data_IF_108802579552
#
_entry.id   IF_108802579552
#
_cell.length_a   1.000
_cell.length_b   1.000
_cell.length_c   1.000
_cell.angle_alpha   90.00
_cell.angle_beta   90.00
_cell.angle_gamma   90.00
#
_symmetry.space_group_name_H-M   'P 1'
#
loop_
_entity.id
_entity.type
_entity.pdbx_description
1 polymer ?
#
# COMPACT_ATOMS: atom_id res chain seq x y z
N UNK A 1 4.69 21.75 -12.58
CA UNK A 1 4.97 21.48 -10.92
C UNK A 1 3.76 20.34 -11.12
N UNK A 2 3.56 18.78 -11.02
CA UNK A 2 2.62 17.64 -11.34
C UNK A 2 2.56 17.42 -9.53
N UNK A 3 1.32 16.99 -9.60
CA UNK A 3 0.71 16.80 -8.87
C UNK A 3 -0.14 15.71 -8.94
N UNK A 4 0.15 14.53 -8.13
CA UNK A 4 -0.48 13.71 -7.61
C UNK A 4 -1.41 13.00 -6.55
N UNK A 5 -2.94 13.48 -7.09
CA UNK A 5 -3.81 13.32 -6.02
C UNK A 5 -4.56 11.63 -5.74
N UNK A 6 -4.61 11.21 -5.04
CA UNK A 6 -5.74 10.15 -4.38
C UNK A 6 -6.53 10.43 -3.74
N UNK A 7 -8.16 9.96 -4.07
CA UNK A 7 -8.57 10.47 -3.30
C UNK A 7 -9.83 9.08 -3.57
N UNK A 8 -10.33 8.35 -1.84
CA UNK A 8 -10.82 6.94 -2.67
C UNK A 8 -12.21 6.92 -3.50
N UNK A 9 -12.66 7.91 -3.41
CA UNK A 9 -14.07 8.51 -4.87
C UNK A 9 -13.49 8.20 -6.38
N UNK A 10 -12.55 9.66 -6.10
CA UNK A 10 -12.17 10.00 -7.30
C UNK A 10 -11.08 9.06 -7.71
N UNK A 11 -10.26 8.08 -7.27
CA UNK A 11 -9.31 7.78 -7.15
C UNK A 11 -7.96 8.12 -7.57
N UNK A 12 -6.99 7.89 -7.90
CA UNK A 12 -5.63 8.70 -8.07
C UNK A 12 -5.54 9.36 -9.38
N UNK A 13 -5.42 10.40 -9.46
CA UNK A 13 -5.54 11.57 -10.71
C UNK A 13 -3.72 12.28 -10.59
N UNK A 14 -3.40 12.44 -11.77
CA UNK A 14 -1.99 13.13 -11.70
C UNK A 14 -2.49 14.33 -12.51
N UNK A 15 -2.45 15.50 -11.91
CA UNK A 15 -2.81 17.07 -12.46
C UNK A 15 -1.45 17.64 -13.13
N UNK A 16 -1.81 19.08 -14.40
CA UNK A 16 -0.31 19.72 -14.60
C UNK A 16 0.57 18.94 -15.76
N UNK A 17 -0.35 17.36 -16.63
CA UNK A 17 0.56 17.01 -17.31
C UNK A 17 -0.56 17.27 -18.45
N UNK A 18 -0.17 17.67 -19.26
CA UNK A 18 -0.65 18.23 -20.55
C UNK A 18 -0.72 17.30 -21.15
N UNK A 19 -2.21 16.55 -22.28
CA UNK A 19 -2.03 15.52 -23.15
C UNK A 19 -0.83 14.91 -24.09
N UNK A 20 -0.28 16.04 -24.79
CA UNK A 20 0.74 16.34 -25.37
C UNK A 20 2.51 16.59 -25.15
N UNK A 21 2.70 16.36 -23.77
CA UNK A 21 3.42 17.46 -23.09
C UNK A 21 4.79 15.86 -22.81
N UNK A 22 5.86 16.19 -23.19
CA UNK A 22 6.78 15.01 -22.71
C UNK A 22 6.63 14.50 -21.50
N UNK A 23 6.44 14.26 -20.08
CA UNK A 23 6.09 13.60 -18.94
C UNK A 23 4.76 12.63 -19.36
N UNK A 24 3.68 12.86 -21.00
CA UNK A 24 2.48 12.23 -21.28
C UNK A 24 2.85 11.09 -21.15
N UNK A 25 4.16 10.53 -22.01
CA UNK A 25 4.95 9.35 -22.29
C UNK A 25 5.12 8.45 -21.25
N UNK A 26 5.68 9.15 -20.24
CA UNK A 26 5.99 8.46 -18.52
C UNK A 26 5.21 8.01 -18.28
N UNK A 27 3.98 9.04 -18.09
CA UNK A 27 2.29 8.20 -17.65
C UNK A 27 1.71 7.03 -18.36
N UNK A 28 1.75 7.28 -19.68
CA UNK A 28 1.60 6.13 -20.18
C UNK A 28 1.99 5.15 -20.12
N UNK A 29 3.40 4.81 -20.31
CA UNK A 29 4.35 4.22 -19.94
C UNK A 29 3.86 3.19 -18.67
N UNK A 30 3.84 3.43 -18.00
CA UNK A 30 3.15 3.73 -16.08
C UNK A 30 1.67 3.01 -16.60
N UNK A 31 0.99 3.06 -17.33
CA UNK A 31 -0.20 2.62 -17.50
C UNK A 31 -1.80 3.46 -17.48
N UNK A 32 -1.28 5.06 -16.93
CA UNK A 32 -2.32 5.67 -16.38
C UNK A 32 -2.66 6.18 -18.34
N UNK A 33 -3.73 6.70 -17.93
CA UNK A 33 -5.04 6.96 -18.99
C UNK A 33 -5.35 8.35 -18.95
N UNK A 34 -5.42 9.33 -20.02
CA UNK A 34 -5.52 10.94 -20.09
C UNK A 34 -7.56 10.78 -20.37
N UNK A 35 -7.91 11.28 -19.08
CA UNK A 35 -9.17 11.70 -18.85
C UNK A 35 -9.65 13.17 -19.69
N UNK A 36 -10.65 13.33 -21.04
CA UNK A 36 -11.19 14.56 -20.99
C UNK A 36 -11.86 15.37 -20.32
N UNK A 37 -12.01 14.63 -19.35
CA UNK A 37 -13.23 15.05 -18.39
C UNK A 37 -12.65 15.74 -17.73
N UNK A 38 -11.47 15.36 -17.10
CA UNK A 38 -10.91 16.24 -15.61
C UNK A 38 -9.86 16.96 -16.24
N UNK A 39 -9.07 16.39 -17.64
CA UNK A 39 -8.10 17.11 -18.59
C UNK A 39 -6.90 16.83 -17.44
N UNK A 40 -6.76 15.58 -17.49
CA UNK A 40 -5.62 14.91 -16.16
C UNK A 40 -5.34 13.99 -16.73
N UNK A 41 -4.37 13.03 -15.96
CA UNK A 41 -4.27 11.71 -16.12
C UNK A 41 -4.23 10.88 -15.33
N UNK A 42 -5.50 9.82 -14.78
CA UNK A 42 -5.55 8.96 -13.75
C UNK A 42 -5.63 7.61 -14.15
N UNK A 43 -4.95 6.55 -12.88
CA UNK A 43 -5.29 5.07 -12.69
C UNK A 43 -6.81 4.63 -13.02
N UNK A 44 -6.29 3.78 -13.57
CA UNK A 44 -7.74 2.93 -14.03
C UNK A 44 -8.05 2.00 -13.06
N UNK A 45 -8.89 1.87 -12.42
CA UNK A 45 -9.83 0.84 -11.44
C UNK A 45 -9.25 1.24 -10.19
N UNK A 46 -8.80 2.64 -10.03
CA UNK A 46 -8.39 3.07 -8.52
C UNK A 46 -9.63 3.58 -7.69
N UNK A 47 -10.31 4.10 -8.59
CA UNK A 47 -11.46 4.52 -7.71
C UNK A 47 -12.28 3.35 -6.51
N UNK A 48 -12.72 3.93 -5.89
CA UNK A 48 -13.73 2.72 -4.75
C UNK A 48 -12.26 1.95 -3.91
N UNK A 49 -11.16 1.91 -4.03
CA UNK A 49 -9.90 1.09 -4.33
C UNK A 49 -8.73 2.07 -3.01
N UNK A 50 -8.15 1.16 -3.03
CA UNK A 50 -6.96 2.24 -1.93
C UNK A 50 -5.99 3.22 -2.67
N UNK A 51 -5.21 3.30 -2.82
CA UNK A 51 -4.15 4.28 -3.42
C UNK A 51 -3.09 2.88 -3.43
N UNK A 52 -2.98 3.09 -4.57
CA UNK A 52 -2.39 1.78 -5.59
C UNK A 52 -0.43 2.24 -5.06
N UNK A 53 -0.18 2.45 -3.81
CA UNK A 53 1.14 2.93 -3.67
C UNK A 53 2.20 2.62 -4.59
N UNK A 54 2.40 1.17 -5.24
CA UNK A 54 3.21 0.92 -6.48
C UNK A 54 2.99 2.23 -7.56
N UNK A 55 2.01 2.01 -8.47
CA UNK A 55 1.38 2.97 -9.61
C UNK A 55 1.97 4.06 -8.60
N UNK A 56 1.49 5.03 -8.26
CA UNK A 56 1.85 5.89 -7.67
C UNK A 56 3.26 6.56 -7.42
N UNK A 57 4.10 5.75 -6.90
CA UNK A 57 5.57 6.04 -6.55
C UNK A 57 6.01 5.44 -8.15
N UNK A 58 6.11 4.23 -8.74
CA UNK A 58 6.65 3.91 -9.62
C UNK A 58 6.26 5.58 -10.94
N UNK A 59 5.33 5.88 -10.72
CA UNK A 59 5.04 6.85 -11.49
C UNK A 59 5.74 8.19 -11.26
N UNK A 60 5.94 8.30 -9.77
CA UNK A 60 6.12 9.37 -9.22
C UNK A 60 7.46 9.39 -9.48
N UNK A 61 8.43 8.62 -9.23
CA UNK A 61 9.93 7.77 -9.60
C UNK A 61 10.41 8.53 -10.64
N UNK A 62 9.19 8.01 -11.50
CA UNK A 62 9.83 8.08 -13.44
C UNK A 62 9.91 9.41 -13.42
N UNK A 63 8.54 10.06 -13.43
CA UNK A 63 8.42 12.00 -13.43
C UNK A 63 9.27 13.04 -12.58
N UNK A 64 10.24 12.21 -11.72
CA UNK A 64 11.14 12.84 -10.78
C UNK A 64 12.63 11.98 -11.77
N UNK A 65 12.44 11.51 -12.18
CA UNK A 65 14.00 10.84 -12.74
C UNK A 65 13.94 11.43 -14.40
N UNK A 66 12.82 12.15 -14.87
CA UNK A 66 12.49 13.07 -15.92
C UNK A 66 12.99 14.27 -15.70
N UNK A 67 13.25 14.48 -14.04
CA UNK A 67 13.32 16.23 -14.21
C UNK A 67 12.31 16.75 -13.72
N UNK A 68 10.97 16.35 -13.34
CA UNK A 68 10.00 16.77 -12.96
C UNK A 68 9.75 17.22 -11.12
N UNK A 69 9.25 18.46 -10.77
CA UNK A 69 8.82 18.22 -9.75
C UNK A 69 7.16 17.75 -9.26
N UNK A 70 7.82 16.63 -8.45
CA UNK A 70 6.08 15.89 -8.30
C UNK A 70 5.68 16.50 -6.51
N UNK A 71 4.64 16.83 -6.85
CA UNK A 71 3.70 16.75 -5.05
C UNK A 71 3.02 15.75 -5.22
N UNK A 72 3.02 14.77 -3.97
CA UNK A 72 1.78 13.40 -3.96
C UNK A 72 1.17 13.93 -2.78
N UNK A 73 -0.24 13.74 -3.03
CA UNK A 73 -1.44 14.08 -1.33
C UNK A 73 -2.33 12.77 -1.88
N UNK A 74 -2.47 11.86 -0.81
CA UNK A 74 -3.02 10.64 -0.73
C UNK A 74 -3.94 10.88 0.71
N UNK A 75 -5.45 10.78 0.53
CA UNK A 75 -6.10 11.15 1.06
C UNK A 75 -7.29 9.59 0.72
N UNK A 76 -6.43 8.90 2.00
CA UNK A 76 -7.08 7.06 1.79
C UNK A 76 -7.69 6.88 3.82
N UNK A 77 -8.77 6.16 3.67
CA UNK A 77 -9.42 6.00 5.07
C UNK A 77 -8.02 5.06 4.90
N UNK A 78 -8.53 4.88 6.94
CA UNK A 78 -7.48 4.32 7.72
C UNK A 78 -7.80 2.41 7.61
N UNK A 79 -9.12 2.09 6.91
CA UNK A 79 -9.23 0.72 6.22
C UNK A 79 -8.42 0.28 5.39
N UNK A 80 -8.07 1.58 4.13
CA UNK A 80 -7.92 1.09 2.90
C UNK A 80 -6.21 1.39 3.19
N UNK A 81 -5.43 1.76 4.17
CA UNK A 81 -4.22 1.99 4.23
C UNK A 81 -3.49 0.57 4.78
N UNK A 82 -4.34 -0.03 5.58
CA UNK A 82 -4.09 -1.13 6.38
C UNK A 82 -4.07 -2.12 5.21
N UNK A 83 -4.48 -2.17 4.31
CA UNK A 83 -4.44 -3.05 2.94
C UNK A 83 -3.67 -2.99 2.51
N UNK A 84 -3.12 -1.68 2.20
CA UNK A 84 -1.69 -1.72 1.40
C UNK A 84 -0.44 -1.81 2.07
N UNK A 85 -0.46 -1.66 3.19
CA UNK A 85 0.73 -1.65 4.12
C UNK A 85 0.76 -3.31 4.15
N UNK A 86 -0.34 -4.00 4.51
CA UNK A 86 -0.30 -5.53 3.88
C UNK A 86 0.14 -6.13 2.31
N UNK A 87 -0.49 -5.23 1.93
CA UNK A 87 0.37 -5.49 0.74
C UNK A 87 1.79 -5.59 0.24
N UNK A 88 2.34 -4.64 0.80
CA UNK A 88 3.48 -4.13 0.72
C UNK A 88 4.64 -5.38 1.32
N UNK A 89 4.14 -5.61 2.66
CA UNK A 89 4.62 -6.95 3.45
C UNK A 89 4.43 -7.69 2.78
N UNK A 90 3.44 -8.48 1.93
CA UNK A 90 3.70 -9.49 1.37
C UNK A 90 4.65 -9.64 -0.03
N UNK A 91 4.55 -7.97 -0.43
CA UNK A 91 5.28 -8.55 -1.16
C UNK A 91 7.17 -8.32 -1.29
N UNK A 92 7.48 -7.81 0.19
CA UNK A 92 8.81 -7.90 0.81
C UNK A 92 9.63 -9.30 1.30
N UNK A 93 8.25 -9.78 1.94
CA UNK A 93 7.86 -11.66 1.87
C UNK A 93 8.49 -12.27 0.50
N UNK A 94 8.13 -11.47 -0.84
CA UNK A 94 7.82 -12.11 -1.89
C UNK A 94 9.63 -12.18 -2.40
N UNK A 95 9.72 -10.89 -2.30
CA UNK A 95 11.16 -10.43 -2.97
C UNK A 95 12.58 -11.32 -2.04
N UNK A 96 12.33 -11.15 -0.65
CA UNK A 96 13.21 -11.77 0.21
C UNK A 96 13.10 -13.67 -0.05
N UNK A 97 12.18 -13.92 -0.46
CA UNK A 97 11.94 -15.74 -1.02
C UNK A 97 12.87 -16.00 -2.29
N UNK A 98 12.79 -14.56 -3.28
CA UNK A 98 13.38 -14.75 -4.45
C UNK A 98 14.79 -14.91 -4.10
N UNK A 99 15.00 -13.77 -3.29
CA UNK A 99 16.53 -13.07 -3.12
C UNK A 99 17.51 -14.60 -2.09
N UNK A 100 16.61 -15.06 -1.69
CA UNK A 100 17.13 -16.18 -0.85
C UNK A 100 17.40 -17.23 -1.79
N UNK A 101 16.74 -17.69 -2.67
CA UNK A 101 16.75 -18.87 -3.61
C UNK A 101 18.12 -18.44 -4.71
N UNK A 102 18.27 -17.15 -5.14
CA UNK A 102 19.10 -16.46 -5.64
C UNK A 102 20.36 -16.81 -5.23
N UNK A 103 20.80 -16.81 -3.98
CA UNK A 103 21.79 -16.59 -2.88
C UNK A 103 22.00 -18.12 -2.87
N UNK A 104 20.98 -19.11 -2.62
CA UNK A 104 21.27 -20.22 -2.31
C UNK A 104 21.91 -21.23 -3.54
N UNK A 105 21.87 -20.52 -4.28
CA UNK A 105 22.44 -21.27 -6.54
C UNK A 105 23.21 -20.47 -6.35
N UNK A 106 23.50 -19.26 -5.89
CA UNK A 106 25.13 -18.74 -6.42
C UNK A 106 26.18 -19.29 -5.08
N UNK A 107 25.75 -19.45 -4.10
CA UNK A 107 26.52 -19.92 -3.33
C UNK A 107 26.76 -21.43 -3.51
N UNK A 108 25.76 -22.25 -3.93
CA UNK A 108 25.96 -23.91 -4.49
C UNK A 108 27.31 -23.53 -5.54
N UNK A 109 27.17 -22.66 -6.49
CA UNK A 109 28.11 -22.89 -7.54
C UNK A 109 29.53 -22.60 -7.13
N UNK A 110 29.68 -21.29 -5.90
CA UNK A 110 30.70 -20.66 -5.60
C UNK A 110 31.53 -22.45 -4.79
N UNK A 111 30.99 -22.73 -4.26
CA UNK A 111 31.27 -24.24 -3.65
C UNK A 111 31.80 -25.02 -4.43
N UNK A 112 31.01 -25.65 -5.61
CA UNK A 112 31.60 -26.53 -6.67
C UNK A 112 33.27 -25.55 -6.83
N UNK A 113 32.64 -24.61 -8.15
CA UNK A 113 34.23 -23.99 -7.96
C UNK A 113 35.38 -24.29 -6.97
N UNK A 114 34.93 -23.80 -5.60
CA UNK A 114 36.18 -23.99 -5.00
C UNK A 114 36.42 -25.22 -4.95
N UNK A 115 35.70 -26.28 -5.61
CA UNK A 115 36.55 -27.63 -5.06
C UNK A 115 37.06 -28.18 -6.44
N UNK A 116 36.45 -28.18 -7.40
CA UNK A 116 36.74 -28.26 -8.73
C UNK A 116 37.62 -27.45 -9.62
N UNK A 117 38.17 -25.88 -8.80
CA UNK A 117 39.29 -25.13 -9.42
C UNK A 117 38.82 -24.78 -10.97
N UNK A 118 37.84 -25.69 -11.72
CA UNK A 118 37.88 -24.85 -12.67
C UNK A 118 36.44 -25.05 -13.22
N UNK A 119 35.79 -23.77 -14.04
CA UNK A 119 34.13 -23.51 -14.56
C UNK A 119 34.18 -23.47 -15.65
N UNK A 120 33.03 -24.12 -16.60
CA UNK A 120 32.83 -23.64 -18.03
C UNK A 120 32.27 -22.43 -17.78
N UNK A 121 32.88 -21.55 -19.34
CA UNK A 121 32.50 -20.17 -19.45
C UNK A 121 31.00 -19.93 -19.36
N UNK A 122 30.35 -21.57 -19.78
CA UNK A 122 28.62 -21.14 -19.83
C UNK A 122 28.44 -20.94 -17.95
N UNK A 123 28.94 -21.98 -17.39
CA UNK A 123 28.85 -21.41 -16.04
C UNK A 123 28.72 -20.63 -15.08
N UNK A 124 30.04 -19.65 -15.47
CA UNK A 124 30.41 -18.33 -15.54
C UNK A 124 29.43 -17.12 -15.92
N UNK A 125 29.28 -17.40 -16.77
CA UNK A 125 28.26 -16.37 -17.81
C UNK A 125 26.52 -16.44 -16.90
N UNK A 126 26.12 -18.33 -16.61
CA UNK A 126 25.30 -18.13 -15.49
C UNK A 126 25.29 -17.09 -14.04
N UNK A 127 26.73 -17.33 -13.65
CA UNK A 127 26.46 -16.95 -12.17
C UNK A 127 26.71 -15.20 -12.30
N UNK A 128 27.84 -14.88 -13.72
CA UNK A 128 26.81 -13.33 -13.60
C UNK A 128 25.63 -12.90 -13.61
N UNK A 129 24.85 -13.91 -14.62
CA UNK A 129 23.49 -13.18 -14.96
C UNK A 129 22.56 -13.42 -13.37
N UNK A 130 22.96 -14.71 -12.24
CA UNK A 130 22.26 -14.35 -11.22
C UNK A 130 23.01 -13.29 -10.43
N UNK A 131 23.97 -12.90 -10.58
CA UNK A 131 24.36 -12.17 -9.96
C UNK A 131 23.51 -10.44 -10.29
N UNK A 132 23.36 -10.10 -11.31
CA UNK A 132 22.44 -9.53 -12.04
C UNK A 132 20.90 -9.62 -11.66
N UNK A 133 20.51 -10.46 -11.11
CA UNK A 133 19.24 -10.71 -10.53
C UNK A 133 19.38 -10.80 -9.82
N UNK A 134 19.86 -10.97 -8.75
CA UNK A 134 20.48 -10.30 -7.05
C UNK A 134 20.35 -8.84 -7.00
N UNK A 135 21.27 -8.08 -8.13
CA UNK A 135 21.07 -6.81 -7.29
C UNK A 135 19.72 -6.41 -7.91
N UNK A 136 19.11 -6.56 -8.98
CA UNK A 136 17.84 -6.56 -9.21
C UNK A 136 16.60 -6.01 -7.98
N UNK A 137 16.61 -7.58 -7.40
CA UNK A 137 16.41 -8.10 -6.67
C UNK A 137 16.15 -7.44 -4.95
N UNK A 138 17.36 -6.66 -5.06
CA UNK A 138 17.56 -5.82 -3.88
C UNK A 138 17.46 -4.84 -4.01
N UNK A 139 17.60 -4.15 -5.29
CA UNK A 139 16.97 -2.81 -5.43
C UNK A 139 15.81 -2.27 -5.02
N UNK A 140 14.88 -3.87 -5.65
CA UNK A 140 13.69 -3.68 -5.71
C UNK A 140 12.85 -3.91 -4.09
N UNK A 141 13.66 -4.70 -3.14
CA UNK A 141 13.56 -4.80 -2.09
C UNK A 141 13.63 -3.65 -1.38
N UNK A 142 14.82 -2.80 -1.21
CA UNK A 142 14.69 -1.29 -1.06
C UNK A 142 13.84 -0.62 -1.50
N UNK A 143 13.61 -0.55 -2.72
CA UNK A 143 11.90 0.41 -3.08
C UNK A 143 10.52 0.16 -2.07
N UNK A 144 10.59 -1.30 -2.08
CA UNK A 144 9.44 -1.41 -1.27
C UNK A 144 9.66 -1.31 0.09
N UNK A 145 10.79 -1.48 0.95
CA UNK A 145 10.73 -0.94 1.85
C UNK A 145 9.98 0.48 2.16
N UNK A 146 11.24 1.23 1.69
CA UNK A 146 10.68 2.56 1.87
C UNK A 146 9.64 3.23 1.07
N UNK A 147 8.58 2.40 0.45
CA UNK A 147 7.29 2.46 0.28
C UNK A 147 6.32 2.22 1.30
N UNK A 148 6.84 1.32 2.25
CA UNK A 148 6.60 0.64 3.83
C UNK A 148 6.42 1.84 4.44
N UNK A 149 7.94 2.13 5.23
CA UNK A 149 8.10 3.81 5.53
C UNK A 149 7.47 4.58 5.90
N UNK A 150 7.44 4.70 4.21
CA UNK A 150 6.13 6.54 3.85
C UNK A 150 4.64 6.30 4.44
N UNK A 151 3.86 4.96 4.15
CA UNK A 151 3.09 4.49 5.10
C UNK A 151 3.10 4.47 6.60
N UNK A 152 4.34 4.07 7.13
CA UNK A 152 3.92 4.29 8.37
C UNK A 152 4.12 6.07 8.72
N UNK A 153 4.65 6.37 8.18
CA UNK A 153 5.32 8.00 8.17
C UNK A 153 3.97 9.07 8.22
N UNK A 154 2.77 8.27 7.60
CA UNK A 154 1.81 9.04 7.18
C UNK A 154 0.96 9.16 8.32
N UNK A 155 1.10 8.19 9.18
CA UNK A 155 0.35 8.42 10.61
C UNK A 155 0.28 9.02 11.42
N UNK A 156 -0.28 10.65 11.48
CA UNK A 156 -0.47 11.36 12.10
C UNK A 156 -0.67 10.33 13.86
N UNK A 157 0.09 10.34 14.89
CA UNK A 157 -0.14 9.62 15.98
C UNK A 157 -1.69 10.26 16.69
N UNK A 158 -2.67 9.84 16.44
CA UNK A 158 -3.89 9.65 16.99
C UNK A 158 -4.43 8.65 17.63
N UNK A 159 -3.36 8.08 17.67
CA UNK A 159 -3.66 6.40 18.71
C UNK A 159 -2.73 6.23 19.97
N UNK A 160 -2.28 7.43 20.54
CA UNK A 160 -1.39 7.19 22.61
C UNK A 160 -2.34 8.55 23.01
N UNK A 161 -3.61 8.39 23.36
CA UNK A 161 -4.47 9.02 23.90
C UNK A 161 -5.90 8.88 23.91
N UNK A 162 -6.08 7.12 23.81
CA UNK A 162 -7.42 6.57 24.51
C UNK A 162 -7.61 7.25 26.70
N UNK A 163 -7.56 8.08 26.92
CA UNK A 163 -7.89 8.37 27.92
C UNK A 163 -9.21 7.97 28.24
N UNK A 164 -8.55 6.86 29.46
CA UNK A 164 -10.12 6.50 29.96
C UNK A 164 -10.71 7.58 30.93
N UNK A 165 -11.76 8.10 30.28
CA UNK A 165 -12.38 8.98 31.32
C UNK A 165 -13.41 8.14 31.90
N UNK A 166 -12.49 7.35 33.18
CA UNK A 166 -13.48 7.29 34.31
C UNK A 166 -14.09 8.74 34.79
N UNK A 167 -15.43 7.94 35.27
CA UNK A 167 -16.53 9.41 35.77
C UNK A 167 -17.39 10.30 35.28
N UNK A 168 -18.63 9.69 34.94
CA UNK A 168 -19.77 10.74 35.31
C UNK A 168 -21.00 9.40 35.68
N UNK A 169 -21.18 9.39 36.82
CA UNK A 169 -22.34 8.75 38.05
C UNK A 169 -23.69 8.52 36.89
N UNK A 170 -24.13 7.43 37.04
CA UNK A 170 -25.58 7.29 36.89
C UNK A 170 -26.43 8.16 37.46
N UNK A 171 -27.45 9.02 36.74
CA UNK A 171 -28.91 10.01 37.57
C UNK A 171 -30.02 8.81 38.37
N UNK A 172 -30.25 9.49 39.30
CA UNK A 172 -31.37 8.31 40.02
C UNK A 172 -32.54 8.94 39.34
N UNK A 173 -32.80 7.68 38.81
CA UNK A 173 -34.73 7.78 38.53
C UNK A 173 -35.44 7.52 39.48
N UNK A 174 -35.98 8.89 40.08
CA UNK A 174 -36.94 9.08 40.96
C UNK A 174 -38.54 8.55 40.66
N UNK A 175 -38.92 7.71 41.11
CA UNK A 175 -40.12 7.31 40.94
C UNK A 175 -41.65 8.25 40.99
N UNK A 176 -42.76 7.90 40.25
CA UNK A 176 -43.95 7.98 40.91
C UNK A 176 -45.07 7.31 40.26
N UNK A 177 -45.60 6.75 41.33
CA UNK A 177 -47.31 6.21 40.20
C UNK A 177 -47.69 4.87 40.20
N UNK A 178 -48.09 3.67 41.39
CA UNK A 178 -49.02 3.66 42.16
C UNK A 178 -49.73 2.16 41.77
N UNK A 179 -49.94 1.61 42.96
CA UNK A 179 -50.32 0.52 42.88
C UNK A 179 -52.11 0.16 42.20
N UNK A 180 -52.26 -1.23 42.17
CA UNK A 180 -53.06 -2.02 43.26
C UNK A 180 -52.72 -3.62 43.14
N UNK A 181 -52.75 -3.79 44.00
CA UNK A 181 -53.07 -5.68 44.38
C UNK A 181 -53.76 -6.38 43.60
N UNK A 182 -53.46 -7.71 43.97
CA UNK A 182 -54.24 -8.96 43.33
C UNK A 182 -56.08 -9.31 43.72
N UNK A 183 -56.71 -9.99 42.79
CA UNK A 183 -56.77 -11.35 43.24
C UNK A 183 -57.66 -12.46 42.31
N UNK A 184 -57.38 -13.36 42.35
CA UNK A 184 -58.42 -14.04 41.71
C UNK A 184 -59.87 -13.95 41.81
N UNK A 185 -60.39 -14.54 40.51
CA UNK A 185 -61.53 -15.48 40.98
C UNK A 185 -62.48 -16.33 39.40
N UNK A 186 -61.97 -17.20 39.15
CA UNK A 186 -63.30 -18.80 38.55
C UNK A 186 -63.92 -18.04 37.34
N UNK A 187 -63.41 -18.78 36.18
CA UNK A 187 -64.44 -19.47 35.29
C UNK A 187 -64.74 -19.71 34.14
N UNK A 188 -65.68 -20.11 33.38
CA UNK A 188 -64.73 -20.58 31.64
C UNK A 188 -65.81 -20.13 30.59
N UNK A 189 -65.37 -20.11 29.53
CA UNK A 189 -66.17 -21.33 28.12
C UNK A 189 -65.05 -21.01 27.11
N UNK A 190 -65.16 -21.81 26.16
CA UNK A 190 -65.87 -23.36 26.15
C UNK A 190 -64.31 -24.33 26.81
#
# INVERSE_FOLDING_TARGET
MIEITHISDEGTVAWGVPKNDEPAAVLQAAGWCWSRRLAAWHLPGSRYQAASILHVDEAAAALQAAGFQVSLRIDDEPTQRRYSLKMVDDQILHLEGKLSKVNRLLGQHFRTIAVEGQTSAATDLWAIRMLLRRIDLEERLRHWREVGDRLTEGTPAHSAGMVRNSGTDPAPLHDTTGHRHADDLDGPLP
#
